data_IF_882370223904
#
_entry.id   IF_882370223904
#
_cell.length_a   1.000
_cell.length_b   1.000
_cell.length_c   1.000
_cell.angle_alpha   90.00
_cell.angle_beta   90.00
_cell.angle_gamma   90.00
#
_symmetry.space_group_name_H-M   'P 1'
#
loop_
_entity.id
_entity.type
_entity.pdbx_description
1 polymer ?
#
# COMPACT_ATOMS: atom_id res chain seq x y z
N UNK A 1 -20.85 -3.41 19.53
CA UNK A 1 -19.39 -3.08 19.68
C UNK A 1 -18.68 -4.04 21.04
N UNK A 2 -19.22 -5.56 20.61
CA UNK A 2 -18.43 -5.94 22.02
C UNK A 2 -17.99 -7.50 21.35
N UNK A 3 -16.70 -7.54 20.68
CA UNK A 3 -16.28 -8.16 20.21
C UNK A 3 -14.47 -7.43 20.50
N UNK A 4 -13.86 -8.13 21.69
CA UNK A 4 -12.78 -7.31 22.10
C UNK A 4 -12.04 -8.82 21.84
N UNK A 5 -12.02 -9.03 20.08
CA UNK A 5 -10.95 -10.33 19.63
C UNK A 5 -9.56 -10.13 19.54
N UNK A 6 -8.90 -10.57 20.55
CA UNK A 6 -7.44 -10.16 20.30
C UNK A 6 -6.86 -10.76 19.03
N UNK A 7 -7.39 -11.37 18.57
CA UNK A 7 -6.63 -11.93 17.28
C UNK A 7 -7.18 -10.84 15.79
N UNK A 8 -8.10 -9.88 16.40
CA UNK A 8 -8.05 -8.38 15.12
C UNK A 8 -6.98 -7.77 15.14
N UNK A 9 -6.03 -7.40 15.97
CA UNK A 9 -5.21 -6.31 16.02
C UNK A 9 -3.93 -7.55 15.58
N UNK A 10 -3.48 -8.44 16.01
CA UNK A 10 -2.74 -9.55 15.78
C UNK A 10 -2.69 -9.80 13.96
N UNK A 11 -3.79 -10.11 13.59
CA UNK A 11 -3.78 -10.09 12.17
C UNK A 11 -3.77 -9.14 10.91
N UNK A 12 -3.64 -8.00 11.53
CA UNK A 12 -3.59 -6.90 10.99
C UNK A 12 -2.10 -6.04 11.28
N UNK A 13 -1.16 -6.82 12.10
CA UNK A 13 -0.14 -6.68 12.48
C UNK A 13 0.81 -7.42 11.55
N UNK A 14 0.14 -8.83 11.21
CA UNK A 14 0.88 -9.71 10.10
C UNK A 14 0.82 -9.38 8.73
N UNK A 15 -1.13 -8.67 8.85
CA UNK A 15 -1.07 -8.26 7.09
C UNK A 15 -0.56 -6.81 6.81
N UNK A 16 -0.16 -6.14 7.70
CA UNK A 16 0.83 -5.33 7.24
C UNK A 16 2.60 -5.11 7.06
N UNK A 17 3.00 -6.47 7.63
CA UNK A 17 3.91 -7.34 6.88
C UNK A 17 4.44 -7.89 5.70
N UNK A 18 3.18 -8.15 4.95
CA UNK A 18 2.98 -9.14 3.94
C UNK A 18 2.71 -7.77 2.98
N UNK A 19 2.12 -6.49 3.13
CA UNK A 19 1.96 -5.48 2.63
C UNK A 19 3.79 -4.54 2.40
N UNK A 20 4.05 -4.75 3.34
CA UNK A 20 5.52 -4.02 3.01
C UNK A 20 6.69 -5.00 2.68
N UNK A 21 6.33 -6.22 2.67
CA UNK A 21 7.14 -7.45 1.54
C UNK A 21 6.78 -7.24 0.37
N UNK A 22 5.24 -6.64 0.19
CA UNK A 22 5.42 -6.81 -1.17
C UNK A 22 5.11 -5.83 -1.94
N UNK A 23 5.46 -4.48 -0.98
CA UNK A 23 6.13 -3.21 -1.40
C UNK A 23 7.13 -3.08 -1.94
N UNK A 24 7.95 -3.64 -0.80
CA UNK A 24 9.92 -3.56 -1.27
C UNK A 24 9.95 -4.31 -2.49
N UNK A 25 9.25 -5.38 -2.76
CA UNK A 25 9.25 -6.55 -3.94
C UNK A 25 9.16 -5.56 -5.30
N UNK A 26 7.86 -4.70 -4.97
CA UNK A 26 7.23 -3.85 -6.23
C UNK A 26 8.21 -3.03 -6.69
N UNK A 27 8.82 -2.20 -5.31
CA UNK A 27 9.59 -1.30 -5.85
C UNK A 27 10.86 -1.63 -6.00
N UNK A 28 11.22 -2.81 -6.18
CA UNK A 28 12.44 -3.43 -6.66
C UNK A 28 12.25 -3.76 -7.96
N UNK A 29 11.40 -4.15 -8.35
CA UNK A 29 10.72 -4.59 -9.81
C UNK A 29 10.85 -3.18 -10.51
N UNK A 30 10.18 -2.07 -9.84
CA UNK A 30 10.13 -0.88 -10.53
C UNK A 30 11.24 -0.18 -11.11
N UNK A 31 12.21 -0.29 -9.93
CA UNK A 31 13.96 -0.08 -10.25
C UNK A 31 14.47 -0.92 -11.10
N UNK A 32 14.45 -2.18 -11.25
CA UNK A 32 15.14 -3.14 -12.56
C UNK A 32 14.68 -2.88 -13.77
N UNK A 33 13.12 -2.85 -13.99
CA UNK A 33 12.43 -3.04 -15.45
C UNK A 33 13.02 -1.43 -15.66
N UNK A 34 13.64 -1.42 -16.18
CA UNK A 34 15.05 -0.16 -16.94
C UNK A 34 14.04 1.25 -16.85
N UNK A 35 14.94 2.08 -15.55
CA UNK A 35 15.02 3.06 -15.58
C UNK A 35 14.31 4.51 -16.54
N UNK A 36 14.05 4.40 -17.80
CA UNK A 36 13.81 5.18 -18.85
C UNK A 36 11.99 5.66 -18.15
N UNK A 37 10.98 4.85 -17.07
CA UNK A 37 9.76 5.25 -17.35
C UNK A 37 9.51 6.73 -15.50
N UNK A 38 9.76 7.25 -15.93
CA UNK A 38 9.69 8.48 -14.70
C UNK A 38 8.22 8.22 -14.01
N UNK A 39 7.51 8.04 -14.66
CA UNK A 39 6.10 7.97 -14.06
C UNK A 39 5.77 6.83 -13.50
N UNK A 40 5.51 5.50 -13.42
CA UNK A 40 5.40 4.46 -13.10
C UNK A 40 6.37 4.38 -11.26
N UNK A 41 7.59 4.73 -11.75
CA UNK A 41 8.74 4.84 -10.56
C UNK A 41 8.22 5.87 -9.74
N UNK A 42 7.84 7.42 -9.84
CA UNK A 42 7.28 8.35 -9.16
C UNK A 42 6.04 7.78 -8.47
N UNK A 43 5.16 6.92 -9.23
CA UNK A 43 3.56 6.48 -8.14
C UNK A 43 4.04 5.07 -7.29
N UNK A 44 5.37 5.15 -7.81
CA UNK A 44 5.45 3.25 -7.07
C UNK A 44 6.35 3.86 -5.69
N UNK A 45 7.38 5.51 -5.87
CA UNK A 45 7.35 6.15 -4.70
C UNK A 45 6.24 6.19 -3.97
N UNK A 46 5.41 6.82 -4.12
CA UNK A 46 4.26 7.86 -4.18
C UNK A 46 3.37 6.66 -2.91
N UNK A 47 3.46 5.37 -3.47
CA UNK A 47 2.85 4.57 -2.62
C UNK A 47 3.61 4.05 -1.48
N UNK A 48 5.37 3.74 -1.78
CA UNK A 48 6.09 3.55 -0.42
C UNK A 48 6.01 4.81 0.17
N UNK A 49 5.88 5.77 0.21
CA UNK A 49 5.98 7.05 1.15
C UNK A 49 4.42 7.25 1.83
N UNK A 50 3.68 6.70 1.00
CA UNK A 50 2.34 6.49 1.97
C UNK A 50 2.38 5.25 2.86
N UNK A 51 3.09 4.13 2.60
CA UNK A 51 2.95 3.29 3.16
C UNK A 51 3.69 3.27 4.40
N UNK A 52 5.06 3.93 4.43
CA UNK A 52 5.60 4.68 5.46
C UNK A 52 4.65 5.41 6.27
N UNK A 53 4.07 6.45 6.14
CA UNK A 53 2.67 6.84 6.88
C UNK A 53 1.75 6.15 7.26
N UNK A 54 1.36 5.12 6.61
CA UNK A 54 0.74 4.51 7.10
C UNK A 54 1.12 3.97 8.84
N UNK A 55 2.02 2.94 8.25
CA UNK A 55 2.91 2.29 9.43
C UNK A 55 3.30 3.47 10.59
N UNK A 56 3.97 4.35 10.34
CA UNK A 56 4.46 5.63 11.65
C UNK A 56 2.70 5.72 12.30
N UNK A 57 1.52 6.41 11.61
CA UNK A 57 0.37 6.76 12.38
C UNK A 57 -0.34 5.18 13.22
N UNK A 58 0.06 4.07 12.57
CA UNK A 58 -0.04 2.76 13.58
C UNK A 58 0.69 2.93 14.31
N UNK A 59 1.80 3.01 14.31
CA UNK A 59 2.39 2.80 15.33
C UNK A 59 2.48 3.71 16.29
N UNK A 60 2.33 5.09 16.42
CA UNK A 60 1.63 6.03 17.34
C UNK A 60 0.44 5.50 17.76
N UNK A 61 -0.54 5.20 17.30
CA UNK A 61 -2.03 4.60 17.50
C UNK A 61 -1.49 3.32 18.54
N UNK A 62 -0.92 2.66 18.08
CA UNK A 62 -0.56 1.59 19.32
C UNK A 62 0.13 1.83 20.33
N UNK A 63 1.45 3.04 20.27
CA UNK A 63 1.92 3.16 21.75
C UNK A 63 1.07 4.22 22.53
N UNK A 64 0.29 5.02 21.68
CA UNK A 64 -0.84 5.76 22.54
C UNK A 64 -1.48 4.88 23.55
N UNK A 65 -1.81 3.50 23.63
CA UNK A 65 -2.57 2.51 24.12
C UNK A 65 -1.60 2.14 25.31
N UNK A 66 -0.42 2.30 25.30
CA UNK A 66 0.34 1.51 26.54
C UNK A 66 0.83 2.84 27.75
N UNK A 67 0.55 4.14 27.07
CA UNK A 67 1.45 4.88 27.28
C UNK A 67 0.01 5.39 28.49
N UNK A 68 -1.18 5.17 28.05
CA UNK A 68 -2.38 5.09 29.13
C UNK A 68 -2.38 4.26 30.48
N UNK A 69 -1.53 2.68 30.53
CA UNK A 69 -1.38 2.27 31.56
C UNK A 69 -1.21 2.85 32.70
N UNK A 70 -0.61 4.04 32.87
CA UNK A 70 0.04 4.76 34.17
C UNK A 70 -1.15 5.47 34.81
N UNK A 71 -2.20 4.55 35.15
CA UNK A 71 -2.92 5.17 36.73
C UNK A 71 -3.86 6.24 36.50
N UNK A 72 -4.73 6.29 35.64
CA UNK A 72 -5.86 7.12 35.78
C UNK A 72 -7.00 6.53 35.05
N UNK A 73 -8.03 6.56 35.92
CA UNK A 73 -9.65 6.20 35.47
C UNK A 73 -9.96 6.83 34.36
N UNK A 74 -9.99 5.89 33.62
CA UNK A 74 -10.72 6.16 32.01
C UNK A 74 -11.76 7.05 31.76
N UNK A 75 -12.72 6.66 32.75
CA UNK A 75 -13.79 7.87 32.87
C UNK A 75 -13.69 9.23 33.43
N UNK A 76 -12.88 9.78 33.85
CA UNK A 76 -11.99 10.95 34.40
C UNK A 76 -11.63 11.82 33.13
N UNK A 77 -10.95 11.50 32.09
CA UNK A 77 -10.39 11.74 31.18
C UNK A 77 -10.53 12.39 30.19
N UNK A 78 -10.42 13.99 29.92
CA UNK A 78 -11.02 14.77 28.84
C UNK A 78 -10.62 13.73 27.31
N UNK A 79 -12.00 14.03 26.21
CA UNK A 79 -11.59 13.69 25.30
C UNK A 79 -10.31 13.97 24.83
N UNK A 80 -9.10 13.39 24.55
CA UNK A 80 -7.71 13.58 23.96
C UNK A 80 -8.54 14.00 22.43
N UNK A 81 -8.40 15.18 22.04
CA UNK A 81 -8.48 15.42 20.02
C UNK A 81 -7.45 14.17 19.61
N UNK A 82 -6.46 14.03 19.74
CA UNK A 82 -5.28 13.90 19.22
C UNK A 82 -5.49 12.01 19.30
N UNK A 83 -5.74 11.02 19.96
CA UNK A 83 -6.07 9.92 19.13
C UNK A 83 -6.83 9.67 18.44
N UNK A 84 -7.75 10.38 17.72
CA UNK A 84 -9.20 10.27 17.22
C UNK A 84 -8.92 10.72 16.22
N UNK A 85 -8.04 11.98 16.17
CA UNK A 85 -7.60 12.35 14.70
C UNK A 85 -6.60 11.31 14.22
N UNK A 86 -5.21 10.74 14.63
CA UNK A 86 -4.27 9.74 14.41
C UNK A 86 -4.88 8.92 13.70
N UNK A 87 -5.98 8.14 13.84
CA UNK A 87 -6.73 7.53 13.77
C UNK A 87 -7.76 7.82 12.39
N UNK A 88 -8.42 8.65 12.27
CA UNK A 88 -8.78 9.16 11.26
C UNK A 88 -7.87 9.26 9.75
N UNK A 89 -6.95 10.03 10.34
CA UNK A 89 -5.58 10.19 9.04
C UNK A 89 -4.70 8.80 8.46
N UNK A 90 -4.73 7.89 9.41
CA UNK A 90 -4.51 6.78 9.17
C UNK A 90 -5.51 6.09 8.23
N UNK A 91 -6.64 6.01 8.75
CA UNK A 91 -7.75 5.44 7.71
C UNK A 91 -8.05 6.26 6.57
N UNK A 92 -7.80 7.66 6.19
CA UNK A 92 -7.43 8.27 5.34
C UNK A 92 -6.27 7.97 4.23
N UNK A 93 -5.18 7.82 4.86
CA UNK A 93 -4.30 7.46 4.21
C UNK A 93 -4.06 6.12 4.05
N UNK A 94 -4.73 5.04 4.75
CA UNK A 94 -5.05 3.52 4.12
C UNK A 94 -5.68 3.91 2.82
N UNK A 95 -6.45 4.70 2.76
CA UNK A 95 -7.57 4.59 1.66
C UNK A 95 -6.62 5.16 0.18
N UNK A 96 -5.69 6.46 0.70
CA UNK A 96 -5.33 6.82 -0.35
C UNK A 96 -3.84 5.71 -0.71
N UNK A 97 -3.20 4.65 -0.14
CA UNK A 97 -2.62 3.57 -0.25
C UNK A 97 -3.52 2.83 -1.58
N UNK A 98 -4.50 2.03 -0.90
CA UNK A 98 -5.71 1.12 -1.51
C UNK A 98 -5.78 2.46 -3.80
N UNK A 99 -5.97 3.25 -3.49
CA UNK A 99 -6.27 4.27 -4.65
C UNK A 99 -4.91 4.59 -5.51
N UNK A 100 -3.74 4.53 -5.10
CA UNK A 100 -2.38 4.30 -5.21
C UNK A 100 -2.22 3.07 -6.04
N UNK A 101 -2.35 2.29 -4.77
CA UNK A 101 -2.05 0.67 -5.55
C UNK A 101 -2.58 0.13 -6.67
N UNK A 102 -4.24 0.82 -6.89
CA UNK A 102 -5.15 1.05 -8.24
C UNK A 102 -4.87 1.11 -9.16
N UNK A 103 -4.13 2.64 -9.25
CA UNK A 103 -3.74 3.16 -9.93
C UNK A 103 -1.97 2.71 -10.67
N UNK A 104 -0.96 2.23 -9.58
CA UNK A 104 -0.20 1.16 -10.38
C UNK A 104 -0.17 -0.35 -11.18
N UNK A 105 -1.18 -0.38 -10.73
CA UNK A 105 -1.52 -2.08 -11.07
C UNK A 105 -2.79 -1.38 -12.80
N UNK A 106 -3.33 -0.71 -12.76
CA UNK A 106 -4.00 0.12 -13.94
C UNK A 106 -2.72 0.73 -15.18
N UNK A 107 -1.77 1.45 -14.38
CA UNK A 107 -1.25 1.56 -15.28
C UNK A 107 0.46 0.95 -15.78
N UNK A 108 0.56 -0.08 -14.50
CA UNK A 108 1.20 -1.88 -15.42
C UNK A 108 0.31 -2.24 -16.41
N UNK A 109 -0.41 -2.21 -16.40
CA UNK A 109 -1.85 -3.32 -16.89
C UNK A 109 -2.00 -2.81 -18.55
N UNK A 110 -1.81 -1.23 -18.74
CA UNK A 110 -2.28 -0.49 -19.79
C UNK A 110 -0.49 -0.45 -21.10
N UNK A 111 0.32 -0.60 -20.04
CA UNK A 111 1.46 -1.10 -20.57
C UNK A 111 1.98 -2.11 -21.15
N UNK A 112 1.25 -3.08 -20.50
CA UNK A 112 1.36 -4.59 -20.83
C UNK A 112 0.83 -4.70 -22.11
N UNK A 113 -0.52 -3.92 -22.13
CA UNK A 113 -1.30 -4.20 -23.38
C UNK A 113 -1.48 -3.60 -24.39
N UNK A 114 -0.19 -2.80 -24.36
CA UNK A 114 0.21 -1.71 -25.12
C UNK A 114 2.01 -2.56 -25.78
N UNK A 115 2.19 -3.00 -25.09
CA UNK A 115 3.90 -3.98 -25.60
C UNK A 115 3.49 -5.18 -26.02
N UNK A 116 2.00 -5.66 -26.13
CA UNK A 116 1.72 -6.56 -26.76
C UNK A 116 1.22 -6.08 -28.27
N UNK A 117 0.36 -5.24 -28.48
CA UNK A 117 -0.02 -4.78 -29.60
C UNK A 117 1.34 -4.67 -30.43
N UNK A 118 2.53 -4.41 -30.04
CA UNK A 118 3.54 -3.34 -31.25
C UNK A 118 4.16 -4.86 -31.25
N UNK A 119 3.80 -6.04 -30.87
CA UNK A 119 4.93 -7.35 -31.11
C UNK A 119 3.49 -7.34 -32.86
N UNK A 120 4.64 -7.24 -33.87
CA UNK A 120 4.26 -7.71 -35.48
C UNK A 120 4.18 -9.47 -35.51
N UNK A 121 2.29 -9.19 -35.75
CA UNK A 121 2.58 -10.70 -35.85
C UNK A 121 3.26 -11.40 -37.68
N UNK A 122 4.01 -12.47 -37.14
CA UNK A 122 4.84 -12.94 -37.89
C UNK A 122 4.49 -13.73 -38.84
N UNK A 123 4.27 -12.47 -40.13
CA UNK A 123 3.87 -13.07 -41.75
C UNK A 123 4.30 -14.15 -41.53
N UNK A 124 3.37 -15.29 -41.75
CA UNK A 124 3.61 -16.92 -42.21
C UNK A 124 3.96 -16.63 -43.62
N UNK A 125 5.40 -17.12 -44.00
CA UNK A 125 5.59 -17.58 -45.11
C UNK A 125 4.67 -18.08 -46.09
N UNK A 126 3.47 -17.84 -47.15
CA UNK A 126 3.28 -18.22 -48.16
C UNK A 126 3.72 -19.33 -48.77
N UNK A 127 4.56 -20.57 -47.61
CA UNK A 127 4.85 -22.08 -48.67
C UNK A 127 3.66 -22.63 -49.34
N UNK A 128 3.51 -22.09 -50.42
CA UNK A 128 2.42 -22.65 -51.11
C UNK A 128 1.86 -22.66 -52.73
N UNK A 129 3.32 -22.18 -53.46
CA UNK A 129 3.40 -21.91 -54.63
C UNK A 129 4.32 -22.22 -55.26
N UNK A 130 4.77 -23.51 -55.99
CA UNK A 130 5.08 -24.50 -56.57
C UNK A 130 4.53 -25.20 -56.98
#
# INVERSE_FOLDING_TARGET
RHTENPLGPRVHFLFAFVVVAGLVWLVKLAFETRPRDRQLTATVLLLAGLVCLQLFLGMETWLAKFAEVSGTWPQLRPLTLHPELIRSVHYLVGSGIFATAVAVALEAHRRTAWAVHLTPTPVSRLEGAA
#
